data_IF_985839318805
#
_entry.id   IF_985839318805
#
_cell.length_a   1.000
_cell.length_b   1.000
_cell.length_c   1.000
_cell.angle_alpha   90.00
_cell.angle_beta   90.00
_cell.angle_gamma   90.00
#
_symmetry.space_group_name_H-M   'P 1'
#
loop_
_entity.id
_entity.type
_entity.pdbx_description
1 polymer ?
#
# COMPACT_ATOMS: atom_id res chain seq x y z
N UNK A 1 -14.74 8.90 -14.18
CA UNK A 1 -13.75 7.83 -14.55
C UNK A 1 -13.14 7.64 -15.69
N UNK A 2 -13.89 7.61 -16.72
CA UNK A 2 -13.25 7.08 -18.21
C UNK A 2 -12.79 8.36 -18.48
N UNK A 3 -13.26 9.77 -18.58
CA UNK A 3 -12.77 11.01 -19.31
C UNK A 3 -11.04 11.18 -18.22
N UNK A 4 -10.71 11.03 -17.21
CA UNK A 4 -9.82 11.20 -15.98
C UNK A 4 -8.70 10.20 -16.51
N UNK A 5 -8.88 8.86 -16.47
CA UNK A 5 -7.98 8.02 -16.84
C UNK A 5 -7.44 8.25 -18.53
N UNK A 6 -8.71 8.51 -19.55
CA UNK A 6 -8.40 8.64 -20.37
C UNK A 6 -7.11 9.98 -20.80
N UNK A 7 -7.28 11.04 -20.23
CA UNK A 7 -6.52 12.04 -20.08
C UNK A 7 -5.24 12.10 -19.31
N UNK A 8 -5.36 11.30 -18.57
CA UNK A 8 -4.06 10.61 -17.75
C UNK A 8 -3.15 9.63 -18.69
N UNK A 9 -3.90 9.01 -19.58
CA UNK A 9 -3.03 8.25 -20.45
C UNK A 9 -2.36 8.95 -21.57
N UNK A 10 -2.97 10.27 -22.14
CA UNK A 10 -2.30 11.22 -23.00
C UNK A 10 -1.58 12.14 -22.49
N UNK A 11 -2.16 12.52 -21.17
CA UNK A 11 -1.00 13.77 -21.09
C UNK A 11 0.40 13.51 -19.77
N UNK A 12 0.07 12.12 -19.79
CA UNK A 12 1.36 12.14 -18.27
C UNK A 12 1.69 10.56 -18.90
N UNK A 13 3.30 10.95 -18.70
CA UNK A 13 4.29 9.74 -19.14
C UNK A 13 4.17 8.58 -17.90
N UNK A 14 4.11 9.45 -16.89
CA UNK A 14 4.79 8.50 -15.63
C UNK A 14 3.52 7.35 -15.24
N UNK A 15 1.89 7.99 -15.61
CA UNK A 15 0.99 7.30 -15.63
C UNK A 15 1.02 5.86 -16.54
N UNK A 16 1.65 6.07 -17.72
CA UNK A 16 1.81 5.12 -19.04
C UNK A 16 2.60 3.87 -18.18
N UNK A 17 3.80 4.34 -17.62
CA UNK A 17 4.60 3.53 -17.08
C UNK A 17 4.20 2.61 -16.10
N UNK A 18 3.76 3.60 -14.91
CA UNK A 18 2.64 3.01 -13.88
C UNK A 18 1.85 1.72 -14.51
N UNK A 19 1.07 2.39 -15.63
CA UNK A 19 -0.36 1.23 -16.16
C UNK A 19 0.95 -0.21 -16.53
N UNK A 20 1.89 0.38 -17.53
CA UNK A 20 2.48 -1.17 -17.54
C UNK A 20 3.39 -1.64 -16.73
N UNK A 21 4.56 -1.36 -15.75
CA UNK A 21 4.44 -2.14 -14.34
C UNK A 21 3.23 -2.82 -13.23
N UNK A 22 2.45 -2.22 -13.18
CA UNK A 22 1.23 -2.68 -12.44
C UNK A 22 0.32 -3.42 -13.57
N UNK A 23 0.12 -3.58 -14.57
CA UNK A 23 -0.20 -4.65 -15.47
C UNK A 23 0.64 -5.90 -15.31
N UNK A 24 1.68 -5.81 -15.74
CA UNK A 24 2.34 -6.64 -15.34
C UNK A 24 2.70 -7.72 -13.88
N UNK A 25 2.97 -6.76 -13.00
CA UNK A 25 2.54 -7.29 -11.69
C UNK A 25 0.83 -8.48 -11.84
N UNK A 26 0.35 -7.43 -11.84
CA UNK A 26 -1.31 -8.24 -12.03
C UNK A 26 -1.19 -9.33 -12.43
N UNK A 27 -0.68 -9.44 -14.42
CA UNK A 27 -0.51 -10.62 -14.50
C UNK A 27 0.26 -11.64 -13.24
N UNK A 28 1.13 -11.33 -13.27
CA UNK A 28 2.20 -12.13 -12.09
C UNK A 28 1.29 -12.63 -11.42
N UNK A 29 0.40 -11.73 -10.40
CA UNK A 29 -0.54 -12.47 -9.55
C UNK A 29 -1.77 -13.00 -9.87
N UNK A 30 -2.05 -12.98 -10.59
CA UNK A 30 -3.37 -13.86 -11.63
C UNK A 30 -2.61 -15.16 -11.98
N UNK A 31 -1.63 -15.51 -12.39
CA UNK A 31 -0.79 -16.60 -12.66
C UNK A 31 -0.34 -17.79 -11.25
N UNK A 32 -0.33 -17.02 -10.16
CA UNK A 32 -0.54 -17.58 -8.99
C UNK A 32 -1.69 -18.80 -9.07
N UNK A 33 -3.02 -18.26 -9.23
CA UNK A 33 -3.95 -19.37 -9.56
C UNK A 33 -3.70 -20.55 -10.31
N UNK A 34 -2.88 -20.51 -11.89
CA UNK A 34 -2.23 -21.39 -12.48
C UNK A 34 -1.18 -22.62 -11.91
N UNK A 35 -0.68 -21.70 -11.06
CA UNK A 35 0.73 -22.25 -10.43
C UNK A 35 1.10 -24.28 -10.37
N UNK A 36 1.76 -24.55 -11.04
CA UNK A 36 1.31 -26.15 -11.19
C UNK A 36 2.28 -26.32 -9.61
N UNK A 37 3.06 -25.36 -8.67
CA UNK A 37 3.79 -25.91 -7.58
C UNK A 37 2.69 -25.40 -6.32
N UNK A 38 2.90 -26.28 -5.18
CA UNK A 38 2.34 -25.58 -4.01
C UNK A 38 3.65 -24.54 -3.10
N UNK A 39 2.71 -23.54 -3.02
CA UNK A 39 4.49 -22.53 -2.75
C UNK A 39 4.60 -22.84 -1.24
N UNK A 40 4.12 -23.76 -0.30
CA UNK A 40 4.44 -24.32 0.75
C UNK A 40 5.30 -25.64 0.96
N UNK A 41 5.21 -25.87 0.13
CA UNK A 41 5.91 -27.53 -0.51
C UNK A 41 7.60 -26.87 -0.64
N UNK A 42 8.33 -27.70 -0.51
CA UNK A 42 10.11 -27.66 -0.45
C UNK A 42 9.95 -28.55 -1.32
N UNK A 43 11.25 -28.50 -1.99
CA UNK A 43 12.15 -30.19 -2.67
C UNK A 43 11.08 -30.48 -4.03
N UNK A 44 10.55 -29.90 -4.46
CA UNK A 44 9.70 -29.68 -5.64
C UNK A 44 10.32 -29.51 -7.11
N UNK A 45 11.43 -29.18 -7.21
CA UNK A 45 12.11 -29.11 -7.93
C UNK A 45 13.73 -29.05 -7.37
N UNK A 46 14.75 -29.30 -8.88
CA UNK A 46 16.14 -29.58 -8.72
C UNK A 46 16.84 -27.95 -7.48
N UNK A 47 17.57 -27.57 -6.44
CA UNK A 47 17.77 -27.00 -6.19
C UNK A 47 18.68 -26.29 -7.01
N UNK A 48 19.22 -24.89 -6.37
CA UNK A 48 20.05 -23.72 -7.23
C UNK A 48 20.25 -24.31 -8.24
N UNK A 49 19.61 -24.48 -9.56
CA UNK A 49 19.28 -24.27 -11.05
C UNK A 49 19.45 -22.75 -11.21
N UNK A 50 20.13 -22.25 -12.43
CA UNK A 50 19.97 -20.89 -12.45
C UNK A 50 18.85 -20.66 -13.62
N UNK A 51 18.46 -19.23 -13.78
CA UNK A 51 17.83 -18.91 -14.56
C UNK A 51 17.85 -19.85 -16.18
N UNK A 52 16.28 -19.85 -16.66
CA UNK A 52 16.18 -20.80 -17.64
C UNK A 52 14.78 -20.79 -18.15
N UNK A 53 14.55 -21.55 -19.27
CA UNK A 53 13.16 -21.15 -20.39
C UNK A 53 12.23 -21.81 -19.53
N UNK A 54 12.83 -22.81 -18.41
CA UNK A 54 12.30 -23.78 -17.63
C UNK A 54 11.47 -23.28 -16.30
N UNK A 55 13.21 -22.51 -15.69
CA UNK A 55 12.49 -21.87 -14.57
C UNK A 55 12.93 -20.08 -14.79
N UNK A 56 11.92 -19.66 -14.93
CA UNK A 56 12.25 -18.31 -15.43
C UNK A 56 13.05 -17.36 -14.72
N UNK A 57 13.23 -17.63 -13.49
CA UNK A 57 14.07 -17.01 -12.19
C UNK A 57 15.11 -17.72 -11.67
N UNK A 58 14.57 -18.61 -11.77
CA UNK A 58 16.11 -19.94 -10.97
C UNK A 58 15.29 -20.71 -10.39
N UNK A 59 15.61 -21.51 -9.70
CA UNK A 59 15.47 -22.70 -8.35
C UNK A 59 16.28 -22.01 -7.12
N UNK A 60 15.65 -22.14 -6.13
CA UNK A 60 16.35 -21.80 -4.40
C UNK A 60 16.56 -23.07 -4.08
N UNK A 61 17.85 -22.29 -3.18
CA UNK A 61 18.13 -23.93 -2.26
C UNK A 61 17.13 -24.63 -1.18
N UNK A 62 15.78 -24.12 -1.55
CA UNK A 62 14.68 -24.82 -0.30
C UNK A 62 14.24 -25.59 -1.80
N UNK A 63 14.89 -26.39 -3.13
CA UNK A 63 13.91 -26.61 -4.01
C UNK A 63 12.71 -26.06 -4.62
N UNK A 64 12.44 -24.85 -4.25
CA UNK A 64 11.31 -24.18 -5.19
C UNK A 64 11.31 -23.51 -6.10
N UNK A 65 11.09 -23.33 -7.63
CA UNK A 65 10.62 -22.59 -8.40
C UNK A 65 10.75 -20.99 -8.03
N UNK A 66 11.52 -20.30 -8.33
CA UNK A 66 11.16 -18.87 -8.11
C UNK A 66 10.32 -18.19 -8.18
N UNK A 67 9.92 -18.36 -10.10
CA UNK A 67 8.93 -17.49 -10.54
C UNK A 67 7.36 -17.88 -9.87
N UNK A 68 7.44 -18.58 -9.54
CA UNK A 68 5.79 -19.44 -9.21
C UNK A 68 5.68 -18.72 -7.98
N UNK A 69 7.15 -19.07 -6.97
CA UNK A 69 6.94 -18.56 -6.00
C UNK A 69 6.46 -17.17 -5.72
N UNK A 70 7.16 -16.25 -6.28
CA UNK A 70 7.44 -14.96 -6.45
C UNK A 70 5.52 -14.64 -6.53
N UNK A 71 4.83 -15.09 -7.64
CA UNK A 71 3.64 -14.94 -7.91
C UNK A 71 2.59 -15.26 -6.91
N UNK A 72 3.05 -16.10 -5.59
CA UNK A 72 2.29 -15.97 -4.82
C UNK A 72 3.26 -14.73 -3.76
N UNK A 73 3.70 -14.62 -3.25
CA UNK A 73 4.39 -14.08 -2.85
C UNK A 73 4.24 -12.47 -2.88
N UNK A 74 3.78 -11.97 -4.43
CA UNK A 74 3.71 -10.87 -4.65
C UNK A 74 1.84 -10.12 -4.53
N UNK A 75 1.10 -12.05 -4.82
CA UNK A 75 -0.20 -11.50 -4.22
C UNK A 75 -0.59 -11.26 -3.27
N UNK A 76 0.31 -11.62 -2.55
CA UNK A 76 0.19 -11.73 -0.56
C UNK A 76 0.51 -10.36 -0.23
N UNK A 77 1.47 -9.88 -0.69
CA UNK A 77 2.00 -9.05 0.10
C UNK A 77 0.94 -7.70 -0.90
N UNK A 78 0.75 -7.71 -1.67
CA UNK A 78 -0.37 -7.11 -2.45
C UNK A 78 -1.78 -6.65 -1.58
N UNK A 79 -2.15 -7.70 -1.42
CA UNK A 79 -3.54 -8.50 -0.72
C UNK A 79 -3.52 -7.77 1.18
N UNK A 80 -1.82 -8.06 1.69
CA UNK A 80 -1.77 -7.36 2.86
C UNK A 80 -1.70 -5.62 2.58
N UNK A 81 -1.65 -5.18 2.18
CA UNK A 81 -1.34 -3.48 2.02
C UNK A 81 -2.66 -2.77 1.48
N UNK A 82 -3.40 -4.06 0.82
CA UNK A 82 -4.86 -3.41 0.79
C UNK A 82 -5.11 -3.73 2.18
N UNK A 83 -5.21 -4.39 3.01
CA UNK A 83 -6.23 -4.68 3.90
C UNK A 83 -5.60 -3.49 4.90
N UNK A 84 -4.39 -3.19 5.04
CA UNK A 84 -3.53 -2.11 5.78
C UNK A 84 -4.46 -0.90 5.12
N UNK A 85 -4.45 -0.69 3.89
CA UNK A 85 -4.82 0.99 3.47
C UNK A 85 -5.99 0.93 3.75
N UNK A 86 -7.21 -0.26 3.78
CA UNK A 86 -8.76 -0.31 4.00
C UNK A 86 -8.89 0.15 5.46
N UNK A 87 -8.37 -0.61 5.89
CA UNK A 87 -8.61 0.12 7.51
C UNK A 87 -8.27 1.31 7.92
N UNK A 88 -7.01 1.72 7.81
CA UNK A 88 -6.28 2.93 7.58
C UNK A 88 -7.26 4.00 7.46
N UNK A 89 -7.81 3.76 5.87
CA UNK A 89 -8.78 4.74 4.89
C UNK A 89 -10.10 4.92 6.17
N UNK A 90 -10.32 4.28 6.31
CA UNK A 90 -11.74 4.43 7.45
C UNK A 90 -11.92 4.80 8.52
N UNK A 91 -10.65 4.81 9.15
CA UNK A 91 -9.81 5.64 10.59
C UNK A 91 -9.80 7.19 9.66
N UNK A 92 -8.99 7.78 8.84
CA UNK A 92 -8.43 8.71 8.28
C UNK A 92 -9.45 9.67 7.75
N UNK A 93 -10.69 8.56 7.27
CA UNK A 93 -11.63 9.93 6.42
C UNK A 93 -12.78 10.16 7.34
N UNK A 94 -13.25 8.88 8.75
CA UNK A 94 -13.87 9.50 9.62
C UNK A 94 -13.04 10.28 10.64
N UNK A 95 -11.86 9.81 11.08
CA UNK A 95 -11.36 11.07 11.97
C UNK A 95 -11.18 12.20 10.96
N UNK A 96 -10.82 12.86 10.12
CA UNK A 96 -10.40 13.78 8.96
C UNK A 96 -11.71 14.74 8.94
N UNK A 97 -12.97 13.86 8.79
CA UNK A 97 -13.73 14.68 8.20
C UNK A 97 -14.58 15.16 9.57
N UNK A 98 -14.61 14.47 10.49
CA UNK A 98 -15.41 14.82 11.87
C UNK A 98 -14.59 16.18 12.75
N UNK A 99 -13.43 15.93 12.72
CA UNK A 99 -12.52 16.72 12.98
C UNK A 99 -12.31 17.95 12.26
N UNK A 100 -12.35 17.94 11.27
CA UNK A 100 -12.05 19.37 9.83
C UNK A 100 -13.43 20.27 10.11
N UNK A 101 -15.02 19.25 10.14
CA UNK A 101 -16.53 20.04 9.83
C UNK A 101 -16.81 20.72 11.34
N UNK A 102 -16.71 20.01 12.71
CA UNK A 102 -17.36 20.12 13.96
C UNK A 102 -16.37 21.42 14.62
N UNK A 103 -14.85 20.67 14.47
CA UNK A 103 -14.06 22.11 15.18
C UNK A 103 -14.33 21.60 16.24
N UNK A 104 -13.82 23.51 17.18
CA UNK A 104 -14.34 23.10 18.78
C UNK A 104 -13.18 22.36 19.68
N UNK A 105 -13.86 21.48 20.49
CA UNK A 105 -12.97 20.73 21.37
C UNK A 105 -13.07 19.42 20.94
N UNK A 106 -14.06 18.71 20.35
CA UNK A 106 -13.59 17.40 19.52
C UNK A 106 -12.68 17.28 18.70
N UNK A 107 -12.91 18.58 17.81
CA UNK A 107 -11.16 18.94 17.01
C UNK A 107 -10.15 18.56 17.64
N UNK A 108 -10.22 19.14 18.27
CA UNK A 108 -8.94 19.26 19.58
C UNK A 108 -8.74 17.78 19.88
N UNK A 109 -9.69 17.13 20.41
CA UNK A 109 -9.34 16.04 21.02
C UNK A 109 -9.20 14.91 20.05
N UNK A 110 -9.12 14.80 18.70
CA UNK A 110 -9.15 14.28 18.12
C UNK A 110 -7.54 14.13 17.13
N UNK A 111 -7.54 15.40 17.42
CA UNK A 111 -6.59 15.84 16.98
C UNK A 111 -5.26 15.01 17.79
N UNK A 112 -5.27 15.44 19.18
CA UNK A 112 -4.82 15.57 20.32
C UNK A 112 -4.10 13.20 20.20
N UNK A 113 -5.49 12.55 19.76
CA UNK A 113 -4.71 11.25 19.74
C UNK A 113 -4.23 11.02 18.76
N UNK A 114 -4.96 11.46 17.11
CA UNK A 114 -3.91 12.06 15.83
C UNK A 114 -2.14 11.90 16.27
N UNK A 115 -2.19 13.09 17.39
CA UNK A 115 -0.62 13.57 17.58
C UNK A 115 0.07 12.44 17.94
N UNK A 116 -1.01 12.04 19.19
CA UNK A 116 -0.04 10.53 20.20
C UNK A 116 0.86 9.53 19.60
N UNK A 117 0.15 9.32 18.47
CA UNK A 117 -0.01 7.83 17.00
C UNK A 117 1.53 8.61 16.71
N UNK A 118 1.51 9.84 15.46
CA UNK A 118 2.28 10.39 15.09
C UNK A 118 3.89 10.12 15.43
N UNK A 119 3.93 10.68 17.03
CA UNK A 119 5.13 10.45 17.51
C UNK A 119 5.50 9.70 17.94
N UNK A 120 4.84 8.56 18.44
CA UNK A 120 5.29 7.21 18.33
C UNK A 120 6.32 6.45 17.14
N UNK A 121 7.72 6.13 17.40
CA UNK A 121 8.20 5.36 16.83
C UNK A 121 7.06 4.23 16.21
N UNK A 122 6.99 3.64 15.09
CA UNK A 122 6.21 2.76 15.00
C UNK A 122 6.75 1.57 14.48
N UNK A 123 8.08 1.23 14.03
CA UNK A 123 9.14 0.68 13.89
C UNK A 123 9.04 -0.27 14.77
N UNK A 124 9.78 1.06 16.05
CA UNK A 124 9.84 -0.20 17.76
C UNK A 124 8.91 -1.32 17.89
N UNK A 125 7.83 -0.46 17.96
CA UNK A 125 6.13 -0.80 18.49
C UNK A 125 6.15 -2.50 17.42
N UNK A 126 5.77 -2.22 16.23
CA UNK A 126 5.86 -3.81 15.15
C UNK A 126 6.82 -4.58 16.00
N UNK A 127 8.37 -4.01 16.07
CA UNK A 127 9.64 -4.73 16.57
C UNK A 127 8.68 -6.05 18.04
N UNK A 128 8.05 -4.99 18.61
CA UNK A 128 7.81 -5.76 20.13
C UNK A 128 6.50 -6.28 19.83
N UNK A 129 5.25 -6.09 19.00
CA UNK A 129 4.33 -6.46 19.00
C UNK A 129 4.48 -8.00 17.81
N UNK A 130 5.68 -7.66 17.05
CA UNK A 130 5.58 -9.20 16.13
C UNK A 130 7.03 -10.05 17.08
N UNK A 131 7.56 -10.04 18.16
CA UNK A 131 7.99 -10.52 18.92
C UNK A 131 6.65 -11.03 20.18
N UNK A 132 5.91 -9.99 20.57
CA UNK A 132 5.23 -10.46 21.69
C UNK A 132 3.39 -11.52 20.72
N UNK A 133 3.46 -11.36 19.50
CA UNK A 133 2.61 -12.35 19.17
C UNK A 133 2.66 -12.95 18.33
N UNK A 134 4.05 -13.53 18.02
CA UNK A 134 5.30 -14.32 17.22
C UNK A 134 4.04 -15.56 16.71
N UNK A 135 2.98 -16.00 17.43
CA UNK A 135 2.57 -17.43 17.79
C UNK A 135 1.15 -16.96 16.74
N UNK A 136 0.61 -15.92 16.73
CA UNK A 136 -0.53 -15.12 16.64
C UNK A 136 -0.11 -14.62 15.16
N UNK A 137 0.75 -14.43 14.75
CA UNK A 137 1.13 -13.38 13.40
C UNK A 137 1.00 -14.16 12.23
N UNK A 138 0.12 -13.36 11.69
CA UNK A 138 -0.58 -13.75 10.13
C UNK A 138 -0.26 -12.86 9.14
N UNK A 139 -0.79 -12.61 7.62
CA UNK A 139 -0.73 -11.68 7.28
C UNK A 139 -1.85 -10.72 7.41
N UNK A 140 -3.17 -11.51 7.89
CA UNK A 140 -4.43 -10.43 8.65
C UNK A 140 -3.86 -9.51 9.58
N UNK A 141 -3.64 -10.29 10.65
CA UNK A 141 -3.17 -9.24 11.62
C UNK A 141 -2.32 -8.16 11.34
N UNK A 142 -0.90 -8.86 10.52
CA UNK A 142 -0.02 -7.66 10.23
C UNK A 142 -0.18 -6.29 9.58
N UNK A 143 -1.64 -7.08 8.72
CA UNK A 143 -1.90 -5.82 7.69
C UNK A 143 -3.24 -4.96 8.49
N UNK A 144 -3.81 -5.93 9.65
CA UNK A 144 -4.76 -4.86 10.29
C UNK A 144 -3.42 -3.66 11.18
N UNK A 145 -2.20 -4.36 11.96
CA UNK A 145 -1.82 -3.50 12.83
C UNK A 145 -1.31 -2.41 11.83
N UNK A 146 -0.71 -2.86 10.61
CA UNK A 146 -0.57 -1.31 9.75
C UNK A 146 -1.66 -0.39 9.59
N UNK A 147 -2.93 -0.92 9.08
CA UNK A 147 -3.92 -0.16 9.55
C UNK A 147 -4.13 0.79 10.50
N UNK A 148 -3.92 0.10 11.62
CA UNK A 148 -4.50 0.52 12.54
C UNK A 148 -3.28 2.09 12.56
N UNK A 149 -1.93 1.81 12.61
CA UNK A 149 -0.99 2.43 12.94
C UNK A 149 -0.99 3.67 11.59
N UNK A 150 -1.08 3.50 10.39
CA UNK A 150 -1.08 4.19 9.11
C UNK A 150 -2.13 5.26 8.91
N UNK A 151 -2.73 5.89 9.27
CA UNK A 151 -4.31 6.40 9.27
C UNK A 151 -3.97 8.12 10.04
N UNK A 152 -2.89 8.19 10.71
CA UNK A 152 -2.72 9.72 11.46
C UNK A 152 -2.56 10.51 10.19
N UNK A 153 -1.52 10.39 9.52
CA UNK A 153 -0.89 11.40 8.58
C UNK A 153 -2.12 11.62 7.58
N UNK A 154 -2.99 11.11 6.82
CA UNK A 154 -4.10 10.82 6.45
C UNK A 154 -5.02 11.65 6.42
N UNK A 155 -5.40 11.51 8.29
CA UNK A 155 -6.32 12.00 8.84
C UNK A 155 -6.41 13.64 9.19
N UNK A 156 -4.86 13.85 9.34
CA UNK A 156 -4.57 15.05 9.25
C UNK A 156 -4.63 16.14 7.73
N UNK A 157 -4.14 15.32 6.94
CA UNK A 157 -4.40 15.65 5.38
C UNK A 157 -5.62 16.13 5.36
N UNK A 158 -6.80 14.94 5.68
CA UNK A 158 -8.04 15.48 5.00
C UNK A 158 -8.49 16.00 5.63
N UNK A 159 -8.42 16.74 7.29
CA UNK A 159 -8.57 17.68 8.24
C UNK A 159 -8.72 18.95 7.42
N UNK A 160 -7.84 19.03 6.84
CA UNK A 160 -7.10 20.58 6.73
C UNK A 160 -8.14 20.93 4.90
N UNK A 161 -8.04 19.56 4.33
CA UNK A 161 -9.07 20.24 3.45
C UNK A 161 -10.48 20.55 3.40
N UNK A 162 -10.87 20.08 4.74
CA UNK A 162 -12.20 19.48 4.91
C UNK A 162 -12.47 21.41 6.00
N UNK A 163 -11.31 21.90 6.83
CA UNK A 163 -11.55 22.85 7.07
C UNK A 163 -11.47 23.88 6.23
N UNK A 164 -10.92 23.73 4.61
CA UNK A 164 -11.43 25.01 3.68
C UNK A 164 -12.69 24.88 3.40
N UNK A 165 -13.02 23.74 2.92
CA UNK A 165 -14.30 23.41 2.52
C UNK A 165 -16.03 24.14 3.37
N UNK A 166 -15.38 23.72 4.82
CA UNK A 166 -16.14 24.41 5.77
C UNK A 166 -16.79 25.93 5.92
N UNK A 167 -15.52 26.61 5.18
CA UNK A 167 -15.19 28.06 4.95
C UNK A 167 -16.36 28.57 3.86
N UNK A 168 -16.21 27.40 2.62
CA UNK A 168 -17.28 27.90 1.37
C UNK A 168 -18.58 28.12 1.20
N UNK A 169 -19.05 29.27 0.64
CA UNK A 169 -20.63 29.41 0.18
C UNK A 169 -21.48 28.26 0.27
N UNK A 170 -20.92 27.26 -0.20
CA UNK A 170 -22.31 26.01 -0.57
C UNK A 170 -22.48 25.28 0.97
N UNK A 171 -21.54 25.48 1.96
CA UNK A 171 -21.38 24.96 3.20
C UNK A 171 -22.22 25.86 3.99
N UNK A 172 -22.60 27.05 3.80
CA UNK A 172 -23.21 28.15 4.37
C UNK A 172 -24.81 27.89 3.80
N UNK A 173 -24.49 28.07 2.57
CA UNK A 173 -25.97 27.38 2.07
C UNK A 173 -26.75 26.07 2.64
N UNK A 174 -26.01 25.38 2.70
CA UNK A 174 -26.53 23.68 3.11
C UNK A 174 -27.32 24.10 4.63
N UNK A 175 -26.23 24.97 5.41
CA UNK A 175 -26.79 25.16 6.96
C UNK A 175 -27.84 26.25 6.93
N UNK A 176 -27.88 27.37 6.30
CA UNK A 176 -28.97 28.01 5.84
C UNK A 176 -30.12 27.33 5.21
N UNK A 177 -30.27 25.78 4.80
CA UNK A 177 -31.34 25.25 4.40
C UNK A 177 -31.94 24.08 5.41
N UNK A 178 -31.03 24.74 6.63
CA UNK A 178 -31.40 23.26 7.39
C UNK A 178 -31.12 21.88 7.59
N UNK A 179 -29.66 21.68 6.45
CA UNK A 179 -29.42 20.68 6.17
C UNK A 179 -28.69 20.20 7.48
N UNK A 180 -28.38 18.89 8.17
CA UNK A 180 -27.85 18.42 9.16
C UNK A 180 -26.18 18.57 8.82
N UNK A 181 -25.22 18.45 9.93
CA UNK A 181 -24.07 18.68 10.02
C UNK A 181 -23.48 17.23 9.33
N UNK A 182 -23.98 16.14 9.50
CA UNK A 182 -23.47 14.72 9.14
C UNK A 182 -23.83 14.52 7.70
N UNK A 183 -25.30 15.12 7.37
CA UNK A 183 -25.55 15.03 5.94
C UNK A 183 -24.46 15.99 5.28
N UNK A 184 -24.51 17.10 5.61
CA UNK A 184 -23.41 18.03 5.24
C UNK A 184 -22.00 17.58 4.63
N UNK A 185 -21.45 16.88 5.87
CA UNK A 185 -20.15 16.37 6.02
C UNK A 185 -20.16 14.81 4.60
N UNK A 186 -21.15 13.95 4.69
CA UNK A 186 -21.09 12.98 3.93
C UNK A 186 -21.55 13.32 2.44
N UNK A 187 -22.12 14.07 2.47
CA UNK A 187 -22.81 14.66 0.75
C UNK A 187 -22.31 15.68 0.05
N UNK A 188 -21.86 16.46 1.09
CA UNK A 188 -21.13 17.58 0.63
C UNK A 188 -19.72 17.63 0.57
N UNK A 189 -19.35 17.01 1.83
CA UNK A 189 -17.71 17.53 1.80
C UNK A 189 -17.05 15.86 1.17
N UNK A 190 -17.84 15.05 1.81
CA UNK A 190 -16.64 13.67 1.56
C UNK A 190 -16.51 13.58 -0.03
N UNK A 191 -17.52 14.33 -0.90
CA UNK A 191 -17.20 14.14 -2.37
C UNK A 191 -15.85 14.86 -3.14
N UNK A 192 -15.49 15.66 -2.09
CA UNK A 192 -14.40 16.58 -2.22
C UNK A 192 -13.26 16.08 -2.20
N UNK A 193 -12.92 15.79 -0.81
CA UNK A 193 -12.00 15.19 -0.52
C UNK A 193 -11.16 13.29 -0.90
N UNK A 194 -12.59 13.15 -1.88
CA UNK A 194 -12.56 11.37 -2.19
C UNK A 194 -11.36 11.47 -3.07
N UNK A 195 -10.58 12.66 -4.12
CA UNK A 195 -9.69 12.41 -4.98
C UNK A 195 -8.55 12.12 -3.91
N UNK A 196 -8.20 13.22 -2.91
CA UNK A 196 -6.97 12.83 -2.32
C UNK A 196 -7.18 11.03 -1.14
N UNK A 197 -8.12 11.65 -0.94
CA UNK A 197 -8.19 9.41 -0.03
C UNK A 197 -7.93 8.78 -0.92
N UNK A 198 -7.84 8.63 -2.32
CA UNK A 198 -7.73 7.81 -3.32
C UNK A 198 -6.12 7.88 -3.72
N UNK A 199 -5.93 8.98 -3.56
CA UNK A 199 -4.18 9.10 -4.00
C UNK A 199 -3.61 8.97 -2.79
N UNK A 200 -3.72 9.26 -1.36
CA UNK A 200 -2.94 8.44 -0.40
C UNK A 200 -3.49 7.01 0.09
N UNK A 201 -4.28 6.46 -0.47
CA UNK A 201 -4.89 4.77 0.02
C UNK A 201 -3.42 4.35 -0.88
N UNK A 202 -3.30 4.51 -2.24
CA UNK A 202 -1.94 3.99 -2.96
C UNK A 202 -0.90 4.29 -2.32
N UNK A 203 -0.10 5.22 -1.79
CA UNK A 203 0.56 5.59 -1.05
C UNK A 203 0.87 5.10 0.19
N UNK A 204 -0.39 4.66 0.91
CA UNK A 204 -0.82 3.69 2.10
C UNK A 204 -0.08 2.03 2.12
N UNK A 205 -0.53 1.66 0.82
CA UNK A 205 -0.17 0.43 0.13
C UNK A 205 1.29 0.01 0.05
N UNK A 206 2.03 1.33 -0.65
CA UNK A 206 3.25 1.02 -0.66
C UNK A 206 4.11 1.50 0.32
N UNK A 207 3.69 1.84 1.58
CA UNK A 207 4.10 2.06 2.68
C UNK A 207 4.02 0.63 3.82
N UNK A 208 2.96 0.20 3.33
CA UNK A 208 2.27 -1.31 4.27
C UNK A 208 3.30 -2.57 4.01
N UNK A 209 3.43 -2.26 2.45
CA UNK A 209 4.53 -3.57 2.20
C UNK A 209 5.89 -3.27 2.29
N UNK A 210 6.20 -1.88 2.41
CA UNK A 210 7.87 -1.73 2.57
C UNK A 210 7.71 -2.49 4.62
N UNK A 211 6.67 -2.07 5.09
CA UNK A 211 7.16 -2.33 6.73
C UNK A 211 6.59 -3.97 6.82
N UNK A 212 5.67 -4.61 5.98
CA UNK A 212 5.82 -5.82 5.67
C UNK A 212 7.30 -6.85 5.07
N UNK A 213 7.74 -5.77 4.41
CA UNK A 213 9.38 -6.85 3.73
C UNK A 213 10.10 -6.14 5.16
N UNK A 214 10.15 -5.48 5.84
CA UNK A 214 11.35 -4.51 6.71
C UNK A 214 11.26 -5.96 7.93
N UNK A 215 9.50 -6.17 8.34
CA UNK A 215 9.80 -6.58 9.29
C UNK A 215 9.58 -8.58 9.19
N UNK A 216 9.65 -8.54 7.67
CA UNK A 216 10.08 -10.31 7.72
C UNK A 216 11.35 -10.52 7.26
N UNK A 217 12.02 -9.47 6.96
CA UNK A 217 13.87 -9.52 6.75
C UNK A 217 14.25 -9.80 8.49
N UNK A 218 13.72 -9.16 9.11
CA UNK A 218 14.16 -9.07 10.77
C UNK A 218 13.06 -10.93 11.68
N UNK A 219 12.41 -11.42 10.96
CA UNK A 219 11.63 -12.78 11.30
C UNK A 219 10.62 -12.65 12.38
N UNK A 220 9.96 -11.09 12.04
CA UNK A 220 9.11 -10.66 12.65
C UNK A 220 7.64 -11.08 12.57
N UNK A 221 7.69 -11.71 10.74
CA UNK A 221 6.34 -11.49 9.87
C UNK A 221 6.24 -13.32 10.44
N UNK A 222 4.59 -13.85 9.94
CA UNK A 222 4.65 -15.09 9.35
C UNK A 222 5.79 -15.20 8.08
N UNK A 223 6.72 -16.14 8.27
CA UNK A 223 7.60 -16.66 7.38
C UNK A 223 7.04 -18.11 6.75
N UNK A 224 5.81 -18.74 6.88
CA UNK A 224 5.76 -20.04 6.25
C UNK A 224 4.38 -19.47 5.04
N UNK A 225 4.08 -18.41 5.51
CA UNK A 225 3.70 -17.66 4.01
C UNK A 225 4.17 -16.95 3.14
N UNK A 226 4.12 -17.38 1.63
CA UNK A 226 4.80 -16.54 0.50
C UNK A 226 4.68 -15.19 0.79
N UNK A 227 5.39 -13.98 0.70
CA UNK A 227 5.53 -13.10 0.60
C UNK A 227 6.92 -12.09 0.08
N UNK A 228 6.69 -10.88 -0.13
CA UNK A 228 8.04 -9.93 -0.76
C UNK A 228 9.00 -10.13 0.13
N UNK A 229 8.75 -10.14 1.57
CA UNK A 229 9.75 -9.81 2.94
C UNK A 229 10.11 -11.23 2.98
N UNK A 230 9.22 -12.66 2.90
CA UNK A 230 9.88 -13.79 3.33
C UNK A 230 10.67 -14.28 1.98
N UNK A 231 10.26 -13.95 1.16
CA UNK A 231 11.41 -14.01 -0.16
C UNK A 231 12.60 -13.64 0.12
N UNK A 232 13.02 -12.32 0.47
CA UNK A 232 14.71 -11.94 1.09
C UNK A 232 14.88 -12.44 2.14
N UNK A 233 13.86 -12.51 3.20
CA UNK A 233 14.31 -13.10 4.06
C UNK A 233 14.89 -15.00 4.37
N UNK A 234 13.83 -15.54 3.36
CA UNK A 234 14.83 -17.16 2.95
C UNK A 234 16.27 -17.32 2.59
N UNK A 235 16.32 -16.37 1.20
CA UNK A 235 17.28 -15.95 0.50
C UNK A 235 18.71 -15.74 0.95
N UNK A 236 18.00 -14.51 2.25
CA UNK A 236 19.37 -14.07 3.76
C UNK A 236 19.99 -15.11 4.50
N UNK A 237 18.70 -15.83 5.15
CA UNK A 237 19.09 -17.03 6.06
C UNK A 237 19.52 -18.32 5.22
N UNK A 238 19.81 -18.51 4.12
CA UNK A 238 20.31 -19.67 3.30
C UNK A 238 21.81 -19.30 2.83
N UNK A 239 21.90 -17.76 2.76
CA UNK A 239 23.30 -17.30 2.27
C UNK A 239 23.63 -17.04 0.80
N UNK A 240 22.85 -16.53 0.19
CA UNK A 240 22.38 -16.75 -1.36
C UNK A 240 23.53 -16.85 -1.91
N UNK A 241 23.86 -15.30 -1.09
CA UNK A 241 24.88 -14.53 -1.97
C UNK A 241 26.55 -15.34 -1.39
N UNK A 242 26.36 -15.78 -1.06
CA UNK A 242 28.06 -16.60 -0.15
C UNK A 242 27.75 -17.93 -1.25
N UNK A 243 26.46 -18.04 -1.18
CA UNK A 243 26.19 -19.41 -2.25
C UNK A 243 26.01 -19.82 -3.99
N UNK A 244 26.01 -18.30 -4.13
CA UNK A 244 26.18 -18.05 -5.84
C UNK A 244 25.36 -17.77 -6.49
N UNK A 245 23.88 -18.18 -5.42
CA UNK A 245 22.29 -18.38 -5.93
C UNK A 245 22.15 -16.72 -6.13
N UNK A 246 22.48 -16.22 -6.15
CA UNK A 246 22.12 -14.39 -6.64
C UNK A 246 20.95 -14.54 -7.44
N UNK A 247 20.67 -15.15 -7.70
CA UNK A 247 19.28 -14.74 -8.57
C UNK A 247 17.90 -14.89 -7.40
N UNK A 248 18.15 -15.35 -6.24
CA UNK A 248 17.38 -15.46 -5.31
C UNK A 248 16.96 -14.39 -4.71
N UNK A 249 17.88 -13.65 -4.50
CA UNK A 249 18.02 -12.32 -4.17
C UNK A 249 17.62 -11.10 -5.13
N UNK A 250 17.65 -11.27 -6.26
CA UNK A 250 17.77 -10.38 -7.32
C UNK A 250 16.21 -10.60 -7.50
N UNK A 251 15.89 -11.61 -7.84
CA UNK A 251 14.17 -12.14 -8.07
C UNK A 251 13.28 -11.22 -7.83
N UNK A 252 13.40 -11.37 -6.31
CA UNK A 252 12.18 -10.22 -5.39
C UNK A 252 12.47 -9.12 -5.17
N UNK A 253 13.89 -9.22 -5.26
CA UNK A 253 14.00 -7.31 -4.99
C UNK A 253 13.73 -6.65 -6.39
N UNK A 254 13.89 -7.36 -7.47
CA UNK A 254 13.39 -6.62 -9.16
C UNK A 254 11.52 -6.29 -8.62
N UNK A 255 10.89 -7.60 -8.25
CA UNK A 255 9.56 -7.36 -8.29
C UNK A 255 9.13 -6.58 -7.21
N UNK A 256 9.96 -6.32 -6.28
CA UNK A 256 9.37 -5.38 -4.98
C UNK A 256 9.51 -3.49 -5.91
N UNK A 257 11.11 -3.85 -6.45
CA UNK A 257 11.44 -2.26 -6.92
C UNK A 257 10.20 -2.07 -8.48
N UNK A 258 9.92 -2.70 -8.68
CA UNK A 258 8.86 -2.68 -10.30
C UNK A 258 7.21 -2.12 -9.16
N UNK A 259 6.90 -3.41 -8.55
CA UNK A 259 5.73 -2.62 -7.87
C UNK A 259 6.21 -1.54 -7.09
N UNK A 260 6.82 -1.02 -6.27
CA UNK A 260 7.01 -0.06 -5.40
C UNK A 260 6.92 1.05 -6.52
N UNK A 261 7.80 1.13 -7.58
CA UNK A 261 7.70 2.46 -8.71
C UNK A 261 6.37 2.11 -8.85
N UNK A 262 5.94 1.28 -10.09
CA UNK A 262 4.52 1.77 -9.95
C UNK A 262 3.42 2.38 -9.35
N UNK A 263 3.49 1.80 -8.13
CA UNK A 263 2.20 2.22 -7.18
C UNK A 263 2.96 3.84 -6.68
N UNK A 264 4.04 4.06 -6.54
CA UNK A 264 4.72 5.55 -6.60
C UNK A 264 4.47 6.63 -7.94
N UNK A 265 4.35 5.86 -8.94
CA UNK A 265 4.19 6.37 -9.96
C UNK A 265 2.64 6.80 -10.37
N UNK A 266 1.87 6.15 -10.42
CA UNK A 266 0.20 5.68 -10.30
C UNK A 266 0.12 7.14 -9.08
N UNK A 267 0.61 7.09 -7.75
CA UNK A 267 0.24 7.72 -6.52
C UNK A 267 0.28 9.43 -7.31
N UNK A 268 1.46 9.79 -7.81
CA UNK A 268 2.00 11.04 -8.17
C UNK A 268 1.20 11.37 -8.79
N UNK A 269 1.18 10.45 -10.43
CA UNK A 269 0.24 10.83 -11.04
C UNK A 269 -1.10 11.22 -11.06
N UNK A 270 -1.95 10.53 -9.74
CA UNK A 270 -3.37 10.95 -9.30
C UNK A 270 -3.27 12.39 -8.62
N UNK A 271 -2.19 12.32 -7.74
CA UNK A 271 -2.49 13.63 -7.12
C UNK A 271 -1.80 14.79 -7.92
N UNK A 272 -1.36 14.82 -8.98
CA UNK A 272 -0.73 15.72 -9.77
C UNK A 272 -1.83 16.34 -10.68
N UNK A 273 -2.72 15.12 -10.89
CA UNK A 273 -4.61 15.73 -11.51
C UNK A 273 -5.28 16.33 -10.69
N UNK A 274 -5.19 15.99 -9.30
CA UNK A 274 -5.81 16.16 -8.55
C UNK A 274 -5.90 17.67 -8.29
N UNK A 275 -4.43 18.20 -7.75
CA UNK A 275 -3.88 19.74 -8.01
C UNK A 275 -4.44 20.32 -9.25
N UNK A 276 -5.57 21.14 -9.18
CA UNK A 276 -5.93 22.38 -10.60
C UNK A 276 -4.70 22.95 -11.15
N UNK A 277 -3.73 23.59 -10.22
CA UNK A 277 -2.21 24.10 -11.07
C UNK A 277 -1.59 23.02 -11.87
N UNK A 278 -0.96 22.20 -11.28
CA UNK A 278 -0.22 20.94 -12.24
C UNK A 278 -0.79 20.29 -13.16
N UNK A 279 -2.03 20.10 -13.46
CA UNK A 279 -3.32 19.49 -14.10
C UNK A 279 -3.13 20.74 -14.88
N UNK A 280 -3.57 21.61 -15.33
CA UNK A 280 -3.41 22.65 -16.15
C UNK A 280 -2.12 23.11 -17.06
N UNK A 281 -0.88 22.98 -15.72
CA UNK A 281 0.48 22.87 -16.73
C UNK A 281 0.98 21.68 -17.28
N UNK A 282 0.07 20.70 -17.30
CA UNK A 282 0.37 19.18 -18.37
C UNK A 282 -0.62 19.07 -19.18
N UNK A 283 -1.66 19.52 -19.36
CA UNK A 283 -2.71 20.01 -20.40
C UNK A 283 -2.30 20.87 -21.19
N UNK A 284 -1.97 22.17 -20.92
CA UNK A 284 -1.61 23.26 -21.51
C UNK A 284 -0.50 23.39 -22.39
N UNK A 285 0.21 22.21 -22.35
CA UNK A 285 1.71 22.04 -23.36
C UNK A 285 1.00 21.69 -24.45
#
# INVERSE_FOLDING_TARGET
MFRVMRDLFKYDARFRIAFIFLSAMAAMMILSFFSPYNPNKSFVVAMDLPPSLEHIFGTDSRGQDIFWWMTFALRNSFLLGLIAASISRVIAVLVGLTAGYQGGWLDRFLMSINDTFVVIPLLPILILLGFLLRDLMNQFLLGFLLGLFGWPYDARLIRSQVLSLRERAFTRTAIYSGTSSFWITIREHLPFVMPIVLATTINNILWAIGFEVTLSILGLSDLTTPSLGTALFWANQHGALVAGVWWWILAPTLVAIILSLGLYLLFQSINDYIDPRTRLRLMGG
#
